data_IF_626196081521
#
_entry.id   IF_626196081521
#
_cell.length_a   1.000
_cell.length_b   1.000
_cell.length_c   1.000
_cell.angle_alpha   90.00
_cell.angle_beta   90.00
_cell.angle_gamma   90.00
#
_symmetry.space_group_name_H-M   'P 1'
#
loop_
_entity.id
_entity.type
_entity.pdbx_description
1 polymer ?
#
# COMPACT_ATOMS: atom_id res chain seq x y z
N UNK A 1 -17.17 9.98 4.89
CA UNK A 1 -16.50 9.39 3.19
C UNK A 1 -15.23 10.38 2.47
N UNK A 2 -14.51 10.19 2.03
CA UNK A 2 -13.40 11.32 1.12
C UNK A 2 -13.95 10.62 -0.10
N UNK A 3 -13.56 11.64 -1.06
CA UNK A 3 -13.40 11.32 -2.43
C UNK A 3 -12.26 11.50 -3.00
N UNK A 4 -11.64 10.84 -3.86
CA UNK A 4 -9.93 10.55 -3.95
C UNK A 4 -9.97 10.12 -5.45
N UNK A 5 -9.48 10.81 -6.02
CA UNK A 5 -8.75 10.39 -7.97
C UNK A 5 -8.33 9.04 -7.74
N UNK A 6 -9.39 8.20 -8.37
CA UNK A 6 -9.30 6.67 -8.43
C UNK A 6 -7.67 6.52 -9.26
N UNK A 7 -7.48 7.23 -9.94
CA UNK A 7 -5.80 6.98 -10.98
C UNK A 7 -4.52 6.98 -9.84
N UNK A 8 -4.67 8.03 -8.71
CA UNK A 8 -4.24 8.53 -7.50
C UNK A 8 -3.45 7.40 -7.03
N UNK A 9 -5.01 6.59 -6.51
CA UNK A 9 -4.69 5.25 -5.33
C UNK A 9 -4.26 4.32 -6.17
N UNK A 10 -4.57 4.18 -7.49
CA UNK A 10 -3.95 2.99 -8.11
C UNK A 10 -2.36 2.91 -8.25
N UNK A 11 -2.63 4.45 -8.70
CA UNK A 11 -0.75 5.00 -8.82
C UNK A 11 0.02 4.29 -7.55
N UNK A 12 -0.51 5.09 -6.34
CA UNK A 12 -0.14 4.48 -5.53
C UNK A 12 0.28 3.06 -5.09
N UNK A 13 -0.68 2.50 -5.25
CA UNK A 13 -0.76 0.69 -5.38
C UNK A 13 0.36 0.08 -6.28
N UNK A 14 0.44 0.78 -7.10
CA UNK A 14 1.17 0.14 -8.53
C UNK A 14 2.55 0.63 -8.40
N UNK A 15 2.87 1.65 -7.53
CA UNK A 15 4.41 2.04 -7.38
C UNK A 15 5.19 1.54 -5.90
N UNK A 16 3.96 1.22 -5.19
CA UNK A 16 4.39 0.48 -3.92
C UNK A 16 4.96 -1.24 -4.14
N UNK A 17 4.22 -1.95 -4.81
CA UNK A 17 3.74 -2.81 -5.23
C UNK A 17 5.35 -2.90 -5.95
N UNK A 18 5.64 -2.04 -7.29
CA UNK A 18 6.82 -2.30 -7.95
C UNK A 18 7.96 -2.35 -7.19
N UNK A 19 8.46 -0.90 -6.22
CA UNK A 19 9.09 -0.78 -5.39
C UNK A 19 9.95 -2.25 -4.38
N UNK A 20 8.67 -2.97 -4.23
CA UNK A 20 8.78 -4.06 -3.02
C UNK A 20 9.61 -5.33 -4.05
N UNK A 21 8.90 -4.94 -5.64
CA UNK A 21 9.77 -6.19 -6.13
C UNK A 21 11.22 -5.47 -6.88
N UNK A 22 11.59 -4.50 -6.98
CA UNK A 22 12.34 -3.76 -7.13
C UNK A 22 13.38 -4.34 -5.85
N UNK A 23 12.92 -3.80 -4.98
CA UNK A 23 13.87 -4.14 -3.49
C UNK A 23 14.06 -5.83 -3.31
N UNK A 24 13.07 -6.88 -3.75
CA UNK A 24 13.42 -7.92 -3.67
C UNK A 24 14.63 -8.64 -5.15
N UNK A 25 14.22 -8.07 -6.25
CA UNK A 25 15.11 -8.45 -7.60
C UNK A 25 16.02 -8.07 -7.43
N UNK A 26 16.76 -6.96 -6.74
CA UNK A 26 17.80 -6.35 -6.25
C UNK A 26 18.20 -6.80 -5.09
N UNK A 27 17.66 -7.75 -4.17
CA UNK A 27 18.21 -7.77 -2.98
C UNK A 27 18.49 -6.57 -1.89
N UNK A 28 18.17 -5.37 -2.25
CA UNK A 28 18.34 -3.81 -1.59
C UNK A 28 17.57 -3.46 -0.72
N UNK A 29 18.04 -3.76 0.78
CA UNK A 29 17.64 -3.31 1.75
C UNK A 29 17.21 -1.47 1.95
N UNK A 30 18.06 -0.80 1.41
CA UNK A 30 17.54 0.63 1.12
C UNK A 30 16.25 0.89 0.17
N UNK A 31 15.85 0.15 -0.99
CA UNK A 31 14.66 -0.04 -1.49
C UNK A 31 13.49 -0.46 -0.32
N UNK A 32 13.68 -1.46 0.49
CA UNK A 32 13.04 -1.90 1.41
C UNK A 32 12.41 -0.81 2.62
N UNK A 33 13.51 -0.05 3.27
CA UNK A 33 13.23 1.20 3.72
C UNK A 33 12.54 2.38 3.19
N UNK A 34 12.44 2.57 1.43
CA UNK A 34 12.06 3.44 0.87
C UNK A 34 10.87 3.53 1.33
N UNK A 35 10.06 2.04 0.87
CA UNK A 35 9.08 1.39 1.20
C UNK A 35 8.56 1.21 1.90
N UNK A 36 8.89 1.26 3.06
CA UNK A 36 8.45 1.27 4.94
C UNK A 36 8.27 2.45 5.05
N UNK A 37 9.03 3.83 4.53
CA UNK A 37 8.84 5.43 4.77
C UNK A 37 7.77 5.55 4.24
N UNK A 38 7.49 4.97 2.92
CA UNK A 38 6.38 5.62 2.04
C UNK A 38 5.04 4.85 2.68
N UNK A 39 5.07 3.71 3.16
CA UNK A 39 3.78 3.28 3.46
C UNK A 39 3.45 4.06 5.07
N UNK A 40 4.77 3.67 5.80
CA UNK A 40 4.87 4.66 7.14
C UNK A 40 3.93 6.35 7.62
N UNK A 41 4.59 6.65 6.38
CA UNK A 41 3.94 8.27 6.06
C UNK A 41 2.44 8.03 5.52
N UNK A 42 2.26 7.17 4.45
CA UNK A 42 1.06 7.49 4.47
C UNK A 42 -0.53 6.66 5.45
N UNK A 43 0.34 5.90 6.47
CA UNK A 43 -0.98 5.45 7.53
C UNK A 43 -0.84 6.58 8.82
N UNK A 44 0.55 7.76 8.76
CA UNK A 44 0.79 8.77 9.76
C UNK A 44 0.05 9.89 9.21
N UNK A 45 0.23 10.13 7.86
CA UNK A 45 -0.38 11.00 7.46
C UNK A 45 -1.76 11.14 7.04
N UNK A 46 -2.81 12.12 7.07
CA UNK A 46 -3.71 11.71 6.36
C UNK A 46 -3.79 11.75 4.68
N UNK A 47 -4.93 10.88 4.47
CA UNK A 47 -4.84 10.06 2.57
C UNK A 47 -4.39 11.47 1.68
N UNK A 48 -5.03 12.26 2.27
CA UNK A 48 -4.75 13.63 1.25
C UNK A 48 -3.22 14.54 1.03
N UNK A 49 -3.17 13.88 1.99
CA UNK A 49 -1.38 14.02 2.46
C UNK A 49 -0.06 13.21 2.14
N UNK A 50 -0.97 12.02 1.59
CA UNK A 50 0.11 10.87 1.36
C UNK A 50 0.95 11.14 -0.04
N UNK A 51 2.57 11.24 0.26
CA UNK A 51 3.29 11.67 -0.77
C UNK A 51 3.38 11.50 -2.19
N UNK A 52 2.35 10.10 -2.12
CA UNK A 52 2.35 9.53 -3.63
C UNK A 52 1.14 10.14 -4.23
N UNK A 53 0.04 10.47 -3.32
CA UNK A 53 -1.14 11.27 -3.76
C UNK A 53 -1.00 12.94 -4.24
N UNK A 54 -0.10 13.34 -3.40
CA UNK A 54 0.29 15.02 -4.16
C UNK A 54 0.96 14.66 -4.78
N UNK A 55 2.22 13.86 -5.24
CA UNK A 55 3.09 13.57 -6.35
C UNK A 55 2.19 13.59 -7.80
N UNK A 56 1.01 12.66 -7.86
CA UNK A 56 0.31 12.55 -9.04
C UNK A 56 -0.29 13.57 -8.87
N UNK A 57 -1.17 14.46 -8.21
CA UNK A 57 -2.14 15.43 -8.10
C UNK A 57 -1.62 16.30 -8.71
N UNK A 58 -0.11 16.73 -8.55
CA UNK A 58 0.88 18.01 -8.71
C UNK A 58 1.14 17.50 -10.42
N UNK A 59 1.41 16.40 -10.83
CA UNK A 59 2.08 16.52 -12.52
C UNK A 59 1.25 15.61 -13.09
N UNK A 60 0.54 14.12 -12.86
CA UNK A 60 -0.29 13.51 -13.67
C UNK A 60 -1.78 14.31 -13.89
N UNK A 61 -2.82 14.30 -12.75
CA UNK A 61 -3.71 14.89 -12.53
C UNK A 61 -4.21 16.15 -13.51
N UNK A 62 -2.80 17.18 -13.58
CA UNK A 62 -3.39 18.33 -14.30
C UNK A 62 -3.19 17.77 -16.06
N UNK A 63 -2.92 16.65 -16.03
CA UNK A 63 -2.91 15.83 -17.97
C UNK A 63 -4.15 15.47 -18.07
N UNK A 64 -4.45 14.10 -17.10
CA UNK A 64 -5.56 13.48 -17.14
C UNK A 64 -6.73 13.82 -16.04
N UNK A 65 -7.62 14.58 -16.38
CA UNK A 65 -8.27 14.26 -15.08
C UNK A 65 -9.32 12.97 -14.44
N UNK A 66 -9.10 12.45 -13.24
CA UNK A 66 -9.64 11.34 -13.01
C UNK A 66 -11.20 10.96 -12.33
N UNK A 67 -12.17 10.54 -12.52
CA UNK A 67 -13.14 10.21 -11.51
C UNK A 67 -12.68 10.00 -10.14
N UNK A 68 -13.50 10.70 -9.23
CA UNK A 68 -13.80 10.71 -7.48
C UNK A 68 -14.28 9.45 -7.30
N UNK A 69 -13.46 8.56 -6.67
CA UNK A 69 -13.74 7.30 -5.41
C UNK A 69 -13.91 7.91 -4.36
N UNK A 70 -14.93 7.21 -3.86
CA UNK A 70 -15.34 7.62 -2.54
C UNK A 70 -14.69 6.12 -1.74
N UNK A 71 -13.99 6.76 -0.66
CA UNK A 71 -13.20 5.61 -0.07
C UNK A 71 -12.94 5.80 1.02
N UNK A 72 -13.56 5.11 2.12
CA UNK A 72 -13.09 4.87 3.52
C UNK A 72 -11.59 5.72 4.02
N UNK A 73 -11.35 6.58 4.67
CA UNK A 73 -10.23 7.44 4.93
C UNK A 73 -9.65 5.84 6.49
N UNK A 74 -10.45 5.60 6.92
CA UNK A 74 -10.08 4.45 8.56
C UNK A 74 -9.67 3.42 7.22
N UNK A 75 -10.06 2.71 6.43
CA UNK A 75 -10.05 1.10 5.80
C UNK A 75 -8.71 1.45 5.08
N UNK A 76 -8.35 2.72 4.40
CA UNK A 76 -7.19 2.88 3.59
C UNK A 76 -5.98 3.09 4.94
N UNK A 77 -6.02 3.90 5.90
CA UNK A 77 -5.53 4.23 6.95
C UNK A 77 -5.12 2.61 7.78
N UNK A 78 -5.78 1.89 7.54
CA UNK A 78 -5.62 0.43 8.32
C UNK A 78 -4.56 -0.31 7.31
N UNK A 79 -5.02 -0.76 5.87
CA UNK A 79 -4.05 -0.65 4.93
C UNK A 79 -2.69 -0.82 4.83
N UNK A 80 -2.74 0.75 4.82
CA UNK A 80 -1.39 0.91 5.13
C UNK A 80 -0.86 0.51 6.46
N UNK A 81 -1.68 0.62 7.44
CA UNK A 81 -0.54 0.35 8.69
C UNK A 81 -0.26 -0.98 8.64
N UNK A 82 -1.10 -2.00 8.34
CA UNK A 82 -0.77 -3.21 7.98
C UNK A 82 0.19 -3.15 6.94
N UNK A 83 0.52 -3.11 6.00
CA UNK A 83 1.22 -2.88 5.07
C UNK A 83 2.76 -2.62 5.68
N UNK A 84 2.68 -1.31 6.62
CA UNK A 84 3.97 -0.90 7.29
C UNK A 84 4.57 -1.35 8.26
N UNK A 85 3.84 -2.06 9.12
CA UNK A 85 4.27 -3.31 9.83
C UNK A 85 4.70 -4.43 9.40
N UNK A 86 4.04 -5.06 8.31
CA UNK A 86 4.47 -6.24 7.72
C UNK A 86 5.92 -5.88 6.72
N UNK A 87 6.11 -4.91 6.25
CA UNK A 87 7.49 -4.15 5.65
C UNK A 87 8.63 -4.33 7.10
N UNK A 88 7.80 -3.51 7.90
CA UNK A 88 8.99 -3.85 9.29
C UNK A 88 9.28 -5.20 9.75
N UNK A 89 8.41 -6.01 10.05
CA UNK A 89 8.73 -7.37 10.26
C UNK A 89 9.88 -7.78 8.79
N UNK A 90 9.61 -7.66 7.82
CA UNK A 90 10.58 -7.97 6.49
C UNK A 90 11.53 -7.57 6.83
N UNK A 91 11.97 -6.12 7.01
CA UNK A 91 13.15 -5.30 7.62
C UNK A 91 13.89 -6.11 7.95
N UNK A 92 13.37 -6.12 9.76
CA UNK A 92 14.05 -7.07 10.84
C UNK A 92 14.19 -8.37 10.16
N UNK A 93 13.53 -9.39 10.09
CA UNK A 93 14.38 -10.53 9.68
C UNK A 93 14.84 -10.66 8.46
N UNK A 94 15.09 -9.74 7.14
CA UNK A 94 16.09 -9.46 6.47
C UNK A 94 17.70 -8.60 7.20
N UNK A 95 17.17 -8.46 8.22
CA UNK A 95 18.62 -7.64 9.36
C UNK A 95 19.22 -8.99 9.92
N UNK A 96 18.22 -9.61 10.79
CA UNK A 96 18.59 -10.75 11.50
C UNK A 96 18.69 -12.25 11.00
N UNK A 97 18.07 -12.57 9.72
CA UNK A 97 18.36 -13.76 8.97
C UNK A 97 18.43 -13.58 7.84
N UNK A 98 18.69 -12.99 6.68
CA UNK A 98 19.29 -12.52 5.66
C UNK A 98 18.54 -13.61 4.41
N UNK A 99 18.51 -14.70 4.60
CA UNK A 99 18.43 -15.81 3.59
C UNK A 99 16.92 -15.73 3.79
N UNK A 100 16.72 -16.28 4.99
CA UNK A 100 14.70 -16.19 5.46
C UNK A 100 14.04 -15.03 5.19
N UNK A 101 14.98 -13.77 5.44
CA UNK A 101 13.84 -12.14 5.12
C UNK A 101 13.36 -12.05 4.29
N UNK A 102 14.60 -12.39 2.82
CA UNK A 102 14.31 -12.42 1.36
C UNK A 102 12.91 -13.26 1.11
N UNK A 103 12.59 -14.36 1.71
CA UNK A 103 11.69 -15.05 1.35
C UNK A 103 10.23 -14.38 1.87
N UNK A 104 10.43 -13.51 2.67
CA UNK A 104 9.55 -13.09 3.82
C UNK A 104 9.20 -11.59 3.06
N UNK A 105 9.72 -11.03 2.39
CA UNK A 105 9.86 -9.81 1.07
C UNK A 105 9.48 -10.79 -0.01
N UNK A 106 9.36 -11.61 -0.65
CA UNK A 106 8.69 -12.08 -1.73
C UNK A 106 7.38 -12.91 -1.37
N UNK A 107 6.75 -13.10 -0.44
CA UNK A 107 5.55 -13.02 0.20
C UNK A 107 4.66 -12.14 0.39
N UNK A 108 5.30 -10.98 1.04
CA UNK A 108 4.51 -9.37 1.01
C UNK A 108 4.65 -8.97 -0.53
N UNK A 109 5.70 -8.95 -1.49
CA UNK A 109 5.80 -8.70 -2.52
C UNK A 109 4.09 -9.36 -3.49
N UNK A 110 3.85 -10.48 -3.01
CA UNK A 110 3.01 -11.21 -3.60
C UNK A 110 1.65 -10.38 -3.14
N UNK A 111 1.54 -10.40 -1.34
CA UNK A 111 0.48 -9.57 -1.10
C UNK A 111 0.05 -8.53 -1.84
N UNK A 112 1.07 -7.39 -2.04
CA UNK A 112 1.12 -6.49 -2.58
C UNK A 112 0.46 -6.31 -3.80
N UNK A 113 0.86 -7.51 -4.95
CA UNK A 113 0.23 -7.53 -6.26
C UNK A 113 -0.71 -8.00 -6.02
N UNK A 114 -1.44 -8.55 -5.09
CA UNK A 114 -2.73 -8.95 -5.13
C UNK A 114 -4.20 -7.27 -4.71
N UNK A 115 -3.18 -7.00 -3.74
CA UNK A 115 -3.91 -5.42 -3.69
C UNK A 115 -4.29 -4.84 -4.16
N UNK A 116 -2.78 -4.63 -5.61
CA UNK A 116 -3.05 -3.93 -6.77
C UNK A 116 -4.16 -4.44 -7.41
N UNK A 117 -4.22 -5.88 -7.83
CA UNK A 117 -5.25 -6.00 -8.47
C UNK A 117 -6.77 -5.60 -8.52
N UNK A 118 -7.04 -5.04 -7.17
CA UNK A 118 -8.37 -4.75 -6.70
C UNK A 118 -8.58 -5.69 -5.59
N UNK A 119 -8.26 -6.82 -5.09
CA UNK A 119 -8.25 -7.31 -4.40
C UNK A 119 -7.61 -6.97 -2.68
N UNK A 120 -8.17 -6.14 -2.27
CA UNK A 120 -7.72 -4.95 -0.93
C UNK A 120 -7.66 -5.54 0.59
N UNK A 121 -6.86 -6.68 0.69
CA UNK A 121 -7.73 -7.18 1.96
C UNK A 121 -7.72 -6.47 3.40
N UNK A 122 -6.42 -5.18 3.65
CA UNK A 122 -7.15 -4.68 4.32
C UNK A 122 -8.32 -3.85 4.36
N UNK A 123 -9.13 -3.39 3.30
CA UNK A 123 -10.06 -2.82 3.37
C UNK A 123 -11.36 -4.38 3.30
N UNK A 124 -11.47 -5.19 3.06
CA UNK A 124 -11.77 -6.36 3.23
C UNK A 124 -11.99 -6.76 5.05
N UNK A 125 -11.22 -6.70 5.15
CA UNK A 125 -10.89 -7.09 6.79
C UNK A 125 -11.56 -6.07 7.61
N UNK A 126 -11.25 -4.64 6.68
CA UNK A 126 -12.01 -3.34 8.19
C UNK A 126 -13.43 -3.60 7.66
N UNK A 127 -14.11 -3.55 6.77
CA UNK A 127 -15.40 -3.85 6.32
C UNK A 127 -15.63 -5.14 7.09
N UNK A 128 -15.37 -6.11 7.21
CA UNK A 128 -15.47 -7.26 8.17
C UNK A 128 -15.58 -7.08 9.69
N UNK A 129 -14.88 -6.48 10.18
CA UNK A 129 -14.60 -5.78 11.41
C UNK A 129 -15.11 -4.33 11.86
N UNK A 130 -15.71 -3.47 10.89
CA UNK A 130 -16.61 -2.55 11.24
C UNK A 130 -18.23 -2.64 11.05
N UNK A 131 -18.63 -3.31 9.67
CA UNK A 131 -20.23 -3.59 9.26
C UNK A 131 -20.40 -5.27 9.39
N UNK A 132 -19.59 -5.91 9.99
CA UNK A 132 -19.79 -7.30 10.93
C UNK A 132 -20.18 -8.43 9.82
N UNK A 133 -20.24 -7.94 8.42
CA UNK A 133 -20.70 -8.83 7.50
C UNK A 133 -19.56 -9.26 6.26
N UNK A 134 -18.61 -9.92 6.39
CA UNK A 134 -17.55 -10.50 6.00
C UNK A 134 -18.16 -10.71 4.56
N UNK A 135 -18.25 -10.18 3.89
CA UNK A 135 -18.78 -10.33 2.23
C UNK A 135 -17.11 -9.85 0.79
N UNK A 136 -16.32 -10.63 1.57
CA UNK A 136 -14.83 -10.28 0.66
C UNK A 136 -15.17 -9.81 -0.82
N UNK A 137 -16.45 -10.15 -1.40
CA UNK A 137 -16.81 -9.70 -2.80
C UNK A 137 -17.34 -8.32 -2.66
N UNK A 138 -17.59 -7.17 -2.23
CA UNK A 138 -18.61 -5.89 -2.55
C UNK A 138 -17.37 -5.37 -3.32
N UNK A 139 -17.74 -5.24 -4.50
CA UNK A 139 -17.58 -4.20 -5.83
C UNK A 139 -17.64 -2.56 -5.32
#
# INVERSE_FOLDING_TARGET
MKAIPINAFRFCKITVTLLVWLAFAFQSMPLLVIVFLILGLSALLKIQRAPLIVLYSFTIERIIPSRMKEVHETGLRFAHSLGTVLCAICIALTVLFPTVGWWYVLAFAVLKTVSMLGLCPGEAMYSCYAEGSCSIFKK
#
